data_IF_481682689984
#
_entry.id   IF_481682689984
#
_cell.length_a   1.000
_cell.length_b   1.000
_cell.length_c   1.000
_cell.angle_alpha   90.00
_cell.angle_beta   90.00
_cell.angle_gamma   90.00
#
_symmetry.space_group_name_H-M   'P 1'
#
loop_
_entity.id
_entity.type
_entity.pdbx_description
1 polymer ?
#
# COMPACT_ATOMS: atom_id res chain seq x y z
N UNK A 1 -13.54 -4.15 -21.99
CA UNK A 1 -12.23 -3.32 -20.95
C UNK A 1 -11.39 -4.58 -21.83
N UNK A 2 -10.32 -4.80 -22.45
CA UNK A 2 -9.50 -5.46 -23.48
C UNK A 2 -8.61 -6.01 -22.27
N UNK A 3 -8.34 -7.81 -22.92
CA UNK A 3 -7.83 -8.73 -21.82
C UNK A 3 -6.40 -8.15 -20.70
N UNK A 4 -5.93 -7.49 -21.83
CA UNK A 4 -4.77 -6.45 -21.63
C UNK A 4 -5.15 -5.31 -20.12
N UNK A 5 -6.28 -4.86 -19.60
CA UNK A 5 -6.62 -3.79 -18.62
C UNK A 5 -7.67 -4.16 -17.99
N UNK A 6 -7.76 -3.62 -17.05
CA UNK A 6 -9.08 -3.59 -16.08
C UNK A 6 -9.16 -1.99 -15.17
N UNK A 7 -10.17 -2.01 -15.07
CA UNK A 7 -10.53 -0.58 -13.82
C UNK A 7 -11.40 -1.04 -13.24
N UNK A 8 -11.28 -0.19 -11.56
CA UNK A 8 -12.36 -0.63 -10.76
C UNK A 8 -12.53 0.82 -10.29
N UNK A 9 -13.78 1.27 -9.92
CA UNK A 9 -13.71 2.40 -9.30
C UNK A 9 -14.30 2.14 -7.68
N UNK A 10 -13.74 1.98 -6.57
CA UNK A 10 -13.50 1.61 -5.34
C UNK A 10 -14.08 2.99 -4.50
N UNK A 11 -15.14 2.67 -3.07
CA UNK A 11 -15.28 3.41 -2.20
C UNK A 11 -14.48 3.98 -1.51
N UNK A 12 -13.50 4.85 -1.89
CA UNK A 12 -12.35 5.57 -0.66
C UNK A 12 -12.98 5.91 0.34
N UNK A 13 -13.97 5.86 0.99
CA UNK A 13 -14.20 5.71 2.41
C UNK A 13 -14.61 4.75 3.07
N UNK A 14 -14.35 3.46 2.63
CA UNK A 14 -14.96 2.01 2.79
C UNK A 14 -12.98 1.83 4.09
N UNK A 15 -13.80 1.43 5.17
CA UNK A 15 -12.43 1.41 6.36
C UNK A 15 -11.32 0.55 5.79
N UNK A 16 -11.31 -0.56 4.50
CA UNK A 16 -10.85 -0.96 4.19
C UNK A 16 -11.12 -1.52 2.53
N UNK A 17 -9.91 -1.22 2.18
CA UNK A 17 -10.30 -1.92 0.36
C UNK A 17 -9.22 -2.87 -0.18
N UNK A 18 -9.45 -4.29 -0.80
CA UNK A 18 -8.32 -4.76 -1.13
C UNK A 18 -8.39 -4.81 -2.76
N UNK A 19 -7.42 -4.72 -3.58
CA UNK A 19 -7.47 -4.58 -5.11
C UNK A 19 -7.31 -5.82 -5.83
N UNK A 20 -6.86 -6.85 -5.12
CA UNK A 20 -6.12 -7.97 -5.68
C UNK A 20 -6.95 -8.77 -6.53
N UNK A 21 -7.79 -9.20 -5.82
CA UNK A 21 -9.68 -9.91 -6.82
C UNK A 21 -9.66 -8.88 -7.79
N UNK A 22 -10.20 -7.60 -7.48
CA UNK A 22 -10.94 -6.88 -8.17
C UNK A 22 -10.05 -5.94 -9.44
N UNK A 23 -8.81 -6.18 -9.89
CA UNK A 23 -7.97 -5.83 -10.62
C UNK A 23 -7.15 -7.13 -11.24
N UNK A 24 -7.78 -8.57 -10.58
CA UNK A 24 -6.80 -10.19 -10.90
C UNK A 24 -5.68 -9.16 -11.10
N UNK A 25 -4.64 -8.76 -9.71
CA UNK A 25 -3.07 -8.41 -9.71
C UNK A 25 -2.57 -9.99 -9.42
N UNK A 26 -1.41 -10.15 -10.07
CA UNK A 26 -0.59 -11.60 -9.98
C UNK A 26 1.15 -11.25 -9.11
N UNK A 27 1.40 -9.71 -9.44
CA UNK A 27 2.56 -9.05 -9.06
C UNK A 27 2.53 -8.74 -7.36
N UNK A 28 1.38 -8.59 -6.93
CA UNK A 28 1.06 -7.90 -5.83
C UNK A 28 -0.46 -7.96 -4.86
N UNK A 29 -0.64 -7.93 -3.74
CA UNK A 29 -1.62 -7.80 -3.26
C UNK A 29 -1.51 -6.18 -2.91
N UNK A 30 -2.32 -5.45 -2.87
CA UNK A 30 -2.63 -3.38 -2.72
C UNK A 30 -3.88 -3.44 -1.92
N UNK A 31 -4.03 -2.68 -0.76
CA UNK A 31 -5.26 -2.31 -0.12
C UNK A 31 -5.18 -0.80 0.57
N UNK A 32 -6.17 -0.74 0.56
CA UNK A 32 -6.30 0.98 1.32
C UNK A 32 -7.13 0.83 2.33
N UNK A 33 -6.23 1.14 3.62
CA UNK A 33 -7.43 1.48 4.84
C UNK A 33 -7.22 2.90 5.27
N UNK A 34 -8.50 2.54 5.89
CA UNK A 34 -9.02 4.16 6.56
C UNK A 34 -9.04 3.73 8.28
N UNK A 35 -8.19 4.54 9.22
CA UNK A 35 -8.37 4.34 10.46
C UNK A 35 -9.00 5.84 10.63
N UNK A 36 -9.71 5.69 11.62
CA UNK A 36 -10.80 6.73 12.20
C UNK A 36 -9.96 7.17 13.62
N UNK A 37 -10.04 8.73 13.52
CA UNK A 37 -9.33 9.62 14.93
C UNK A 37 -9.54 8.77 16.07
N UNK A 38 -8.30 8.14 16.84
CA UNK A 38 -7.88 7.41 17.66
C UNK A 38 -8.31 5.89 17.63
N UNK A 39 -8.67 5.76 16.63
CA UNK A 39 -8.49 4.77 16.39
C UNK A 39 -6.91 3.17 16.19
N UNK A 40 -6.97 2.57 16.38
CA UNK A 40 -5.89 1.15 15.94
C UNK A 40 -6.45 0.20 15.54
N UNK A 41 -5.17 -0.52 14.40
CA UNK A 41 -5.50 -2.03 14.06
C UNK A 41 -5.09 -2.81 15.65
N UNK A 42 -5.90 -3.87 15.86
CA UNK A 42 -5.81 -4.15 17.02
C UNK A 42 -4.94 -5.44 17.47
N UNK A 43 -4.38 -5.48 16.60
CA UNK A 43 -3.37 -6.75 16.99
C UNK A 43 -2.15 -6.39 15.74
N UNK A 44 -0.33 -6.76 16.59
CA UNK A 44 0.59 -6.92 16.10
C UNK A 44 0.93 -7.97 15.25
N UNK A 45 1.50 -7.50 13.88
CA UNK A 45 1.42 -8.69 13.17
C UNK A 45 2.93 -8.77 12.36
N UNK A 46 3.31 -9.81 11.24
CA UNK A 46 4.23 -10.43 10.64
C UNK A 46 4.34 -10.73 9.75
N UNK A 47 4.91 -11.05 8.47
CA UNK A 47 4.72 -11.43 7.33
C UNK A 47 5.89 -12.56 7.26
N UNK A 48 5.57 -13.58 6.49
CA UNK A 48 6.07 -15.22 6.42
C UNK A 48 7.54 -14.46 5.13
N UNK A 49 6.76 -14.13 4.11
CA UNK A 49 7.70 -13.74 2.44
C UNK A 49 7.51 -12.41 2.21
N UNK A 50 6.32 -11.93 2.40
CA UNK A 50 6.05 -10.49 1.77
C UNK A 50 7.10 -9.08 2.36
N UNK A 51 7.63 -8.21 2.08
CA UNK A 51 7.06 -7.19 2.49
C UNK A 51 6.26 -6.21 2.15
N UNK A 52 6.32 -5.19 2.84
CA UNK A 52 5.36 -4.20 2.42
C UNK A 52 6.06 -2.69 2.36
N UNK A 53 5.08 -2.51 0.90
CA UNK A 53 5.72 -1.07 1.07
C UNK A 53 4.25 -0.07 1.66
N UNK A 54 4.25 1.39 2.24
CA UNK A 54 3.29 2.06 2.86
C UNK A 54 3.20 3.18 2.53
N UNK A 55 2.22 3.92 1.82
CA UNK A 55 2.47 5.04 1.39
C UNK A 55 1.31 5.83 2.30
N UNK A 56 1.89 7.32 3.27
CA UNK A 56 0.80 7.82 3.69
C UNK A 56 -0.24 8.41 2.89
N UNK A 57 -1.36 8.58 2.53
CA UNK A 57 -2.26 9.52 1.64
C UNK A 57 -2.69 10.34 2.14
N UNK A 58 -3.58 10.09 3.61
CA UNK A 58 -4.14 10.99 4.16
C UNK A 58 -3.87 11.16 5.47
N UNK A 59 -3.89 12.54 6.47
CA UNK A 59 -3.79 12.47 7.84
C UNK A 59 -2.34 11.77 8.52
N UNK A 60 -2.40 11.63 9.78
CA UNK A 60 -1.50 11.33 10.61
C UNK A 60 -2.08 10.09 11.85
N UNK A 61 -1.14 9.66 12.18
CA UNK A 61 -0.96 8.94 13.14
C UNK A 61 0.73 8.21 13.54
N UNK A 62 0.62 6.77 14.01
CA UNK A 62 1.71 6.19 14.44
C UNK A 62 1.74 5.03 14.16
N UNK A 63 3.43 4.22 13.36
CA UNK A 63 3.28 2.97 13.81
C UNK A 63 4.42 2.47 14.78
N UNK A 64 3.88 1.69 14.96
CA UNK A 64 4.49 0.51 16.08
C UNK A 64 5.00 -0.08 15.06
N UNK A 65 6.42 -0.57 15.40
CA UNK A 65 7.30 -1.35 14.74
C UNK A 65 8.54 -1.37 15.51
N UNK A 66 8.62 -3.39 16.06
CA UNK A 66 9.85 -4.01 16.36
C UNK A 66 9.71 -3.36 18.51
N UNK A 67 8.86 -3.01 18.84
CA UNK A 67 8.75 -2.02 20.55
C UNK A 67 8.91 -0.98 20.27
N UNK A 68 9.46 0.14 18.79
CA UNK A 68 9.51 1.34 18.98
C UNK A 68 8.50 2.03 18.03
N UNK A 69 7.90 3.35 18.54
CA UNK A 69 6.84 4.19 18.10
C UNK A 69 7.26 4.77 17.33
N UNK A 70 6.94 5.34 15.95
CA UNK A 70 7.59 6.14 15.06
C UNK A 70 5.89 6.65 14.16
N UNK A 71 6.28 8.23 14.40
CA UNK A 71 5.36 9.18 13.98
C UNK A 71 5.31 9.10 12.53
N UNK A 72 3.91 8.68 11.47
CA UNK A 72 3.83 9.03 10.63
C UNK A 72 2.65 10.12 10.14
N UNK A 73 2.72 10.29 9.11
CA UNK A 73 1.98 11.82 8.31
C UNK A 73 2.34 11.53 6.79
N UNK A 74 1.24 12.35 6.37
CA UNK A 74 1.18 12.30 4.97
C UNK A 74 2.08 12.85 4.06
N UNK A 75 2.55 11.63 3.37
CA UNK A 75 3.68 11.79 2.30
C UNK A 75 4.74 11.42 2.69
N UNK A 76 4.55 10.34 4.09
CA UNK A 76 5.31 9.52 4.18
C UNK A 76 5.71 8.16 3.26
N UNK A 77 6.63 7.74 3.25
CA UNK A 77 6.66 6.13 2.56
C UNK A 77 7.62 5.13 3.47
N UNK A 78 7.36 4.28 3.54
CA UNK A 78 7.85 3.20 4.35
C UNK A 78 7.87 1.91 4.14
N UNK A 79 9.00 0.76 3.78
CA UNK A 79 9.31 -0.42 3.04
C UNK A 79 9.25 -1.62 5.05
N UNK A 80 8.42 -2.51 5.01
CA UNK A 80 8.86 -2.91 6.26
C UNK A 80 9.07 -4.43 5.73
N UNK A 81 9.76 -4.99 6.03
CA UNK A 81 10.52 -6.54 6.14
C UNK A 81 9.57 -7.47 6.25
N UNK A 82 9.62 -8.81 5.82
CA UNK A 82 8.54 -9.62 5.96
C UNK A 82 9.05 -9.87 7.62
N UNK A 83 9.98 -9.64 8.37
CA UNK A 83 10.30 -10.01 9.87
C UNK A 83 9.66 -8.94 10.97
N UNK A 84 9.76 -7.70 10.42
CA UNK A 84 8.88 -6.71 11.02
C UNK A 84 8.03 -6.65 11.48
N UNK A 85 7.47 -6.38 13.19
CA UNK A 85 6.75 -6.64 13.79
C UNK A 85 5.89 -5.52 13.91
N UNK A 86 4.39 -5.02 13.11
CA UNK A 86 4.13 -3.85 12.87
C UNK A 86 2.47 -3.93 13.51
N UNK A 87 1.93 -2.70 14.15
CA UNK A 87 0.44 -2.00 14.12
C UNK A 87 0.38 -0.71 13.65
N UNK A 88 -0.18 -0.07 13.03
CA UNK A 88 -0.47 0.96 13.00
C UNK A 88 -2.06 1.91 13.54
N UNK A 89 -1.54 2.71 13.82
CA UNK A 89 -3.05 3.62 15.18
C UNK A 89 -2.80 4.99 14.05
N UNK A 90 -4.00 5.57 13.77
CA UNK A 90 -4.23 7.36 13.59
C UNK A 90 -3.86 7.93 14.87
N UNK A 91 -3.79 9.20 14.48
CA UNK A 91 -3.61 10.16 15.97
C UNK A 91 -4.91 10.81 16.51
N UNK A 92 -4.90 10.92 17.65
CA UNK A 92 -6.27 10.92 18.36
C UNK A 92 -7.38 12.15 17.61
N UNK A 93 -6.96 13.29 17.21
CA UNK A 93 -7.00 14.17 16.54
C UNK A 93 -7.36 13.83 15.24
N UNK A 94 -6.96 13.09 14.44
CA UNK A 94 -7.02 12.99 12.99
C UNK A 94 -6.89 11.27 12.77
N UNK A 95 -8.00 11.08 11.59
CA UNK A 95 -7.49 9.82 11.03
C UNK A 95 -6.49 9.92 10.14
N UNK A 96 -6.23 8.53 9.32
CA UNK A 96 -5.23 8.25 8.71
C UNK A 96 -5.77 7.39 7.28
N UNK A 97 -4.93 7.40 6.51
CA UNK A 97 -5.41 6.74 5.43
C UNK A 97 -4.08 6.76 4.55
N UNK A 98 -3.71 5.06 4.53
CA UNK A 98 -2.41 4.37 4.08
C UNK A 98 -3.07 3.55 2.76
N UNK A 99 -1.85 3.84 1.86
CA UNK A 99 -2.31 2.35 0.63
C UNK A 99 -1.24 1.52 1.51
N UNK A 100 -0.71 0.00 1.38
CA UNK A 100 -0.11 -0.66 1.46
C UNK A 100 -0.29 -1.65 -0.12
N UNK A 101 1.37 -1.83 -0.13
CA UNK A 101 1.32 -2.61 -0.98
C UNK A 101 2.06 -4.15 -0.82
N UNK A 102 2.02 -4.89 -0.96
CA UNK A 102 2.31 -6.26 -0.24
C UNK A 102 2.80 -7.25 -1.56
N UNK A 103 4.07 -7.12 -1.31
CA UNK A 103 4.93 -8.39 -2.91
C UNK A 103 6.03 -9.27 -1.93
N UNK A 104 5.88 -10.47 -2.97
CA UNK A 104 7.23 -10.85 -2.53
C UNK A 104 8.87 -10.60 -2.36
N UNK A 105 9.61 -10.70 -1.08
CA UNK A 105 10.62 -9.82 -0.72
C UNK A 105 11.46 -10.35 -1.64
N UNK A 106 12.16 -9.69 -2.51
CA UNK A 106 13.25 -9.81 -3.93
C UNK A 106 12.89 -10.66 -4.96
N UNK A 107 11.51 -10.14 -5.10
CA UNK A 107 10.80 -10.67 -6.23
C UNK A 107 11.33 -9.86 -7.17
N UNK A 108 11.58 -8.23 -7.22
CA UNK A 108 10.94 -7.66 -8.62
C UNK A 108 12.26 -8.09 -9.58
N UNK A 109 12.26 -8.53 -11.09
CA UNK A 109 12.95 -8.81 -11.50
C UNK A 109 13.81 -7.27 -12.31
N UNK A 110 13.71 -7.59 -13.66
CA UNK A 110 14.13 -5.94 -14.37
C UNK A 110 12.80 -4.93 -13.86
N UNK A 111 12.86 -3.56 -13.68
CA UNK A 111 12.41 -2.63 -13.37
C UNK A 111 12.69 -1.18 -14.12
N UNK A 112 11.65 -0.32 -14.71
CA UNK A 112 11.52 0.82 -15.32
C UNK A 112 12.18 0.69 -16.63
N UNK A 113 13.54 1.08 -16.88
CA UNK A 113 13.92 1.18 -18.64
C UNK A 113 14.97 -0.37 -19.29
N UNK A 114 14.85 -1.40 -18.05
CA UNK A 114 15.60 -2.37 -17.83
C UNK A 114 14.36 -3.36 -18.33
N UNK A 115 12.96 -3.11 -18.16
CA UNK A 115 11.78 -3.87 -18.66
C UNK A 115 10.77 -3.42 -19.47
N UNK A 116 10.75 -2.18 -19.37
CA UNK A 116 9.85 -1.31 -20.45
C UNK A 116 10.69 -1.23 -21.79
N UNK A 117 9.88 -1.33 -22.46
CA UNK A 117 9.73 -1.41 -24.52
C UNK A 117 9.36 -0.40 -25.33
N UNK A 118 10.10 0.69 -25.63
CA UNK A 118 9.10 1.98 -26.23
C UNK A 118 8.44 1.38 -27.08
N UNK A 119 7.44 1.58 -27.67
CA UNK A 119 6.78 1.23 -28.99
C UNK A 119 6.48 2.49 -30.22
N UNK A 120 5.80 3.02 -31.12
CA UNK A 120 6.54 3.76 -32.01
C UNK A 120 4.62 4.71 -31.69
N UNK A 121 3.44 4.05 -30.97
CA UNK A 121 2.37 4.47 -31.12
C UNK A 121 2.49 5.48 -30.10
N UNK A 122 1.65 6.94 -30.67
CA UNK A 122 1.32 8.23 -29.87
C UNK A 122 0.26 7.93 -29.22
N UNK A 123 0.28 8.54 -28.30
CA UNK A 123 -1.10 8.83 -27.14
C UNK A 123 -1.28 10.39 -27.87
N UNK A 124 -2.81 10.70 -27.67
CA UNK A 124 -3.70 11.69 -28.30
C UNK A 124 -2.63 13.10 -27.50
N UNK A 125 -2.28 13.17 -26.48
CA UNK A 125 -2.06 14.33 -25.71
C UNK A 125 -0.76 14.26 -26.11
N UNK A 126 -0.01 13.56 -26.77
CA UNK A 126 1.43 13.89 -27.57
C UNK A 126 1.56 14.60 -28.96
#
# INVERSE_FOLDING_TARGET
MSEVFKLEHVDMTAPRIELHNALALTGCEVSISNIAAGAAIPFVHRHVANEELYGVLAGKGELYIDGKVVQIEKGDWFRIDPEGRRAIRAAADSGITLICVQTRKGSLGNYTMTDGVLVDDRAPWL
#
